data_IF_044357489070
#
_entry.id   IF_044357489070
#
_cell.length_a   1.000
_cell.length_b   1.000
_cell.length_c   1.000
_cell.angle_alpha   90.00
_cell.angle_beta   90.00
_cell.angle_gamma   90.00
#
_symmetry.space_group_name_H-M   'P 1'
#
loop_
_entity.id
_entity.type
_entity.pdbx_description
1 polymer ?
#
# COMPACT_ATOMS: atom_id res chain seq x y z
N UNK A 1 -8.65 -21.99 22.36
CA UNK A 1 -9.24 -21.01 21.23
C UNK A 1 -9.21 -22.02 19.92
N UNK A 2 -10.54 -22.44 19.64
CA UNK A 2 -10.71 -23.51 18.16
C UNK A 2 -10.67 -22.45 16.99
N UNK A 3 -10.00 -22.57 16.14
CA UNK A 3 -9.89 -21.95 14.64
C UNK A 3 -11.36 -21.22 14.00
N UNK A 4 -11.42 -19.94 13.57
CA UNK A 4 -12.63 -19.44 13.45
C UNK A 4 -12.82 -20.02 12.12
N UNK A 5 -13.84 -21.01 11.22
CA UNK A 5 -14.26 -21.40 9.92
C UNK A 5 -14.72 -20.38 8.93
N UNK A 6 -14.24 -20.04 7.65
CA UNK A 6 -15.37 -19.39 6.96
C UNK A 6 -16.61 -20.19 6.66
N UNK A 7 -17.71 -19.67 6.80
CA UNK A 7 -18.93 -20.35 6.88
C UNK A 7 -19.51 -20.18 5.27
N UNK A 8 -19.73 -18.58 4.74
CA UNK A 8 -20.57 -18.41 3.72
C UNK A 8 -19.78 -16.82 3.11
N UNK A 9 -19.54 -17.19 2.13
CA UNK A 9 -19.32 -15.53 0.98
C UNK A 9 -20.42 -14.84 0.00
N UNK A 10 -20.02 -13.91 0.12
CA UNK A 10 -21.08 -13.17 -1.21
C UNK A 10 -20.07 -12.24 -2.05
N UNK A 11 -20.24 -12.35 -3.25
CA UNK A 11 -19.36 -11.38 -4.06
C UNK A 11 -20.53 -10.00 -4.62
N UNK A 12 -19.64 -8.77 -4.46
CA UNK A 12 -20.84 -7.97 -4.69
C UNK A 12 -19.65 -7.19 -6.06
N UNK A 13 -20.04 -7.08 -7.36
CA UNK A 13 -19.48 -6.55 -8.76
C UNK A 13 -20.42 -5.22 -9.13
N UNK A 14 -19.95 -4.04 -9.10
CA UNK A 14 -20.83 -2.91 -9.47
C UNK A 14 -21.79 -2.69 -8.68
N UNK A 15 -22.27 -2.81 -7.67
CA UNK A 15 -23.26 -3.06 -6.50
C UNK A 15 -24.05 -3.71 -6.62
N UNK A 16 -24.02 -5.05 -7.77
CA UNK A 16 -24.78 -6.46 -7.85
C UNK A 16 -24.24 -7.43 -7.05
N UNK A 17 -25.33 -7.96 -6.17
CA UNK A 17 -25.00 -9.35 -5.47
C UNK A 17 -24.43 -10.35 -6.09
N UNK A 18 -23.81 -12.06 -6.27
CA UNK A 18 -23.50 -12.89 -6.72
C UNK A 18 -24.20 -14.16 -5.89
N UNK A 19 -25.00 -13.92 -5.09
CA UNK A 19 -25.21 -15.04 -3.84
C UNK A 19 -25.92 -16.03 -4.82
N UNK A 20 -25.05 -16.77 -4.22
CA UNK A 20 -26.11 -18.32 -4.99
C UNK A 20 -25.32 -18.69 -6.79
N UNK A 21 -24.32 -17.81 -7.12
CA UNK A 21 -24.12 -17.62 -8.46
C UNK A 21 -22.72 -17.45 -8.21
N UNK A 22 -21.69 -17.09 -7.41
CA UNK A 22 -20.64 -17.37 -7.07
C UNK A 22 -20.38 -19.18 -6.46
N UNK A 23 -19.10 -19.36 -7.25
CA UNK A 23 -18.28 -21.04 -6.64
C UNK A 23 -17.30 -20.70 -5.67
N UNK A 24 -16.52 -19.97 -6.03
CA UNK A 24 -15.60 -20.26 -5.65
C UNK A 24 -14.30 -18.45 -5.74
N UNK A 25 -14.16 -17.81 -4.59
CA UNK A 25 -12.54 -17.03 -5.28
C UNK A 25 -11.30 -16.49 -4.72
N UNK A 26 -10.66 -16.38 -4.97
CA UNK A 26 -9.18 -16.31 -4.90
C UNK A 26 -8.60 -15.01 -4.52
N UNK A 27 -8.68 -14.86 -3.46
CA UNK A 27 -8.33 -13.82 -3.00
C UNK A 27 -6.79 -12.81 -3.36
N UNK A 28 -6.33 -11.46 -3.95
CA UNK A 28 -4.79 -11.24 -3.74
C UNK A 28 -3.83 -11.76 -3.25
N UNK A 29 -3.16 -12.23 -3.80
CA UNK A 29 -1.97 -12.58 -2.78
C UNK A 29 -1.02 -11.19 -2.57
N UNK A 30 -0.82 -10.94 -0.98
CA UNK A 30 -0.37 -9.89 -1.10
C UNK A 30 1.07 -10.15 -0.50
N UNK A 31 2.48 -9.69 -1.34
CA UNK A 31 3.34 -10.10 -1.69
C UNK A 31 4.06 -9.22 -1.98
N UNK A 32 5.48 -8.92 -1.11
CA UNK A 32 6.36 -7.76 -1.52
C UNK A 32 7.48 -8.27 -2.23
N UNK A 33 7.66 -7.30 -3.14
CA UNK A 33 9.33 -7.63 -4.17
C UNK A 33 10.08 -7.32 -3.36
N UNK A 34 11.16 -8.65 -3.26
CA UNK A 34 12.34 -8.23 -2.54
C UNK A 34 13.28 -8.13 -3.80
N UNK A 35 14.35 -7.80 -2.94
CA UNK A 35 15.72 -7.89 -4.23
C UNK A 35 16.99 -8.01 -2.78
N UNK A 36 17.70 -8.99 -3.39
CA UNK A 36 18.98 -9.79 -2.51
C UNK A 36 19.79 -8.56 -2.62
N UNK A 37 20.47 -7.99 -1.71
CA UNK A 37 21.53 -7.51 -1.22
C UNK A 37 22.69 -7.67 -0.56
N UNK A 38 23.99 -7.94 -1.23
CA UNK A 38 25.24 -8.50 -0.33
C UNK A 38 26.41 -7.63 -0.76
N UNK A 39 26.73 -6.93 0.12
CA UNK A 39 27.73 -6.14 0.60
C UNK A 39 28.88 -6.22 1.36
N UNK A 40 30.16 -5.63 0.78
CA UNK A 40 31.54 -6.36 1.46
C UNK A 40 31.24 -6.12 2.89
N UNK A 41 31.97 -6.92 3.89
CA UNK A 41 31.58 -6.90 5.14
C UNK A 41 30.24 -7.84 5.61
N UNK A 42 29.40 -8.15 4.85
CA UNK A 42 28.15 -9.12 5.04
C UNK A 42 28.41 -10.56 4.55
N UNK A 43 28.10 -11.50 5.90
CA UNK A 43 28.29 -12.64 5.74
C UNK A 43 27.07 -13.81 4.97
N UNK A 44 25.59 -12.67 4.95
CA UNK A 44 23.76 -13.68 4.58
C UNK A 44 23.68 -12.41 3.33
N UNK A 45 22.96 -12.33 2.69
CA UNK A 45 22.16 -11.30 2.10
C UNK A 45 21.25 -10.95 2.32
N UNK A 46 20.98 -10.02 2.67
CA UNK A 46 19.69 -9.05 3.14
C UNK A 46 19.19 -9.13 2.29
N UNK A 47 17.38 -9.05 2.49
CA UNK A 47 15.84 -8.89 1.31
C UNK A 47 15.89 -7.22 1.50
N UNK A 48 15.48 -6.31 0.62
CA UNK A 48 14.97 -5.35 0.45
C UNK A 48 14.05 -5.10 -0.23
N UNK A 49 13.07 -4.30 0.28
CA UNK A 49 12.00 -4.59 -0.09
C UNK A 49 11.86 -2.99 -1.10
N UNK A 50 11.12 -3.87 -2.77
CA UNK A 50 11.25 -3.10 -3.60
C UNK A 50 9.71 -2.38 -4.65
N UNK A 51 8.83 -2.62 -2.98
CA UNK A 51 7.21 -2.43 -3.47
C UNK A 51 6.20 -3.96 -3.34
N UNK A 52 5.47 -3.73 -3.78
CA UNK A 52 4.15 -4.46 -4.22
C UNK A 52 4.59 -5.63 -5.04
N UNK A 53 4.14 -6.98 -5.34
CA UNK A 53 3.74 -7.11 -6.61
C UNK A 53 2.35 -6.87 -6.87
N UNK A 54 1.65 -7.16 -8.44
CA UNK A 54 0.53 -7.10 -8.97
C UNK A 54 -0.59 -7.95 -8.44
N UNK A 55 -1.45 -6.91 -7.97
CA UNK A 55 -2.35 -7.29 -7.20
C UNK A 55 -3.56 -8.30 -8.22
N UNK A 56 -3.67 -9.56 -8.00
CA UNK A 56 -4.36 -10.21 -9.19
C UNK A 56 -5.52 -11.42 -8.25
N UNK A 57 -7.31 -11.02 -8.56
CA UNK A 57 -7.86 -11.57 -7.81
C UNK A 57 -8.71 -12.37 -8.82
N UNK A 58 -9.04 -13.70 -8.48
CA UNK A 58 -9.78 -14.97 -9.16
C UNK A 58 -11.08 -14.97 -8.95
N UNK A 59 -12.36 -14.82 -9.65
CA UNK A 59 -13.91 -15.42 -9.29
C UNK A 59 -14.18 -16.50 -10.46
N UNK A 60 -14.96 -17.71 -9.57
CA UNK A 60 -15.52 -18.27 -10.49
C UNK A 60 -16.72 -18.41 -10.27
N UNK A 61 -17.65 -17.77 -11.38
CA UNK A 61 -19.27 -17.82 -11.57
C UNK A 61 -19.75 -19.14 -12.16
N UNK A 62 -21.23 -19.59 -11.43
CA UNK A 62 -21.76 -20.87 -11.84
C UNK A 62 -22.25 -20.84 -13.07
N UNK A 63 -22.79 -19.81 -14.08
CA UNK A 63 -23.06 -19.43 -14.74
C UNK A 63 -22.74 -17.84 -15.56
N UNK A 64 -23.29 -17.67 -17.07
CA UNK A 64 -22.87 -16.56 -17.88
C UNK A 64 -23.67 -15.31 -17.43
N UNK A 65 -23.42 -14.42 -17.06
CA UNK A 65 -24.08 -13.13 -16.72
C UNK A 65 -23.89 -12.36 -17.71
N UNK A 66 -24.65 -11.47 -18.49
CA UNK A 66 -24.11 -10.24 -19.31
C UNK A 66 -23.93 -9.27 -19.04
N UNK A 67 -23.93 -8.79 -17.47
CA UNK A 67 -23.68 -8.03 -17.01
C UNK A 67 -22.28 -8.31 -16.72
N UNK A 68 -21.72 -9.28 -16.20
CA UNK A 68 -20.14 -9.56 -16.36
C UNK A 68 -19.71 -9.18 -17.63
N UNK A 69 -20.03 -9.76 -18.55
CA UNK A 69 -19.46 -9.51 -19.91
C UNK A 69 -19.54 -7.46 -20.26
N UNK A 70 -20.57 -7.11 -19.92
CA UNK A 70 -20.39 -5.56 -20.24
C UNK A 70 -19.08 -4.67 -19.59
N UNK A 71 -18.46 -5.55 -18.43
CA UNK A 71 -17.29 -4.93 -17.14
C UNK A 71 -16.34 -5.05 -18.61
N UNK A 72 -16.34 -5.72 -18.77
CA UNK A 72 -14.90 -6.37 -19.65
C UNK A 72 -14.28 -5.53 -21.04
N UNK A 73 -13.35 -4.99 -20.49
CA UNK A 73 -12.28 -4.55 -22.35
C UNK A 73 -12.49 -2.86 -21.93
N UNK A 74 -13.09 -1.63 -21.21
CA UNK A 74 -13.35 -0.71 -21.32
C UNK A 74 -12.15 0.28 -21.76
N UNK A 75 -12.49 1.51 -21.96
CA UNK A 75 -11.03 1.80 -22.43
C UNK A 75 -11.00 3.24 -21.44
N UNK A 76 -11.89 3.87 -21.06
CA UNK A 76 -12.07 5.12 -20.25
C UNK A 76 -12.25 4.80 -18.79
N UNK A 77 -10.96 4.82 -18.42
CA UNK A 77 -10.98 4.78 -16.54
C UNK A 77 -11.64 3.71 -15.59
N UNK A 78 -11.88 2.57 -16.30
CA UNK A 78 -13.10 1.97 -15.86
C UNK A 78 -12.42 0.28 -14.94
N UNK A 79 -12.77 1.16 -13.33
CA UNK A 79 -11.93 -0.05 -12.57
C UNK A 79 -13.42 -0.50 -11.68
N UNK A 80 -14.10 -1.48 -12.12
CA UNK A 80 -14.72 -2.25 -11.63
C UNK A 80 -14.89 -2.05 -10.20
N UNK A 81 -15.51 -1.85 -8.91
CA UNK A 81 -15.49 -1.85 -7.84
C UNK A 81 -16.36 -3.13 -7.37
N UNK A 82 -15.71 -4.09 -6.44
CA UNK A 82 -15.63 -5.19 -6.05
C UNK A 82 -15.84 -5.65 -4.61
N UNK A 83 -16.63 -5.97 -4.02
CA UNK A 83 -16.74 -6.11 -2.40
C UNK A 83 -17.25 -7.79 -2.57
N UNK A 84 -15.82 -8.17 -1.47
CA UNK A 84 -16.21 -9.37 -0.69
C UNK A 84 -16.80 -9.36 0.43
N UNK A 85 -17.56 -10.28 0.85
CA UNK A 85 -18.15 -10.60 2.06
C UNK A 85 -18.24 -12.27 2.75
N UNK A 86 -17.27 -12.40 3.76
CA UNK A 86 -17.12 -13.47 4.51
C UNK A 86 -17.75 -13.13 6.15
N UNK A 87 -18.22 -14.81 6.08
CA UNK A 87 -18.87 -14.62 7.32
C UNK A 87 -17.50 -16.03 8.29
N UNK A 88 -16.62 -15.60 9.41
CA UNK A 88 -15.84 -16.68 10.29
C UNK A 88 -16.56 -16.61 11.48
N UNK A 89 -16.47 -17.72 12.04
CA UNK A 89 -17.31 -18.25 13.01
C UNK A 89 -16.71 -19.66 13.97
N UNK A 90 -16.33 -18.90 14.77
CA UNK A 90 -15.64 -19.93 16.13
C UNK A 90 -16.42 -21.14 16.18
N UNK A 91 -15.94 -22.71 16.50
CA UNK A 91 -16.50 -23.92 17.02
C UNK A 91 -16.75 -23.86 18.50
N UNK A 92 -18.47 -23.76 18.42
CA UNK A 92 -19.51 -23.71 19.69
C UNK A 92 -19.88 -22.46 19.87
N UNK A 93 -19.25 -21.25 18.99
CA UNK A 93 -20.05 -20.04 19.43
C UNK A 93 -20.70 -19.60 17.98
N UNK A 94 -21.88 -18.55 18.65
CA UNK A 94 -22.73 -18.11 17.48
C UNK A 94 -22.07 -16.57 17.11
N UNK A 95 -20.88 -16.64 17.61
CA UNK A 95 -20.49 -15.10 16.84
C UNK A 95 -19.71 -15.21 15.93
N UNK A 96 -20.71 -14.47 14.44
CA UNK A 96 -19.80 -14.18 13.36
C UNK A 96 -19.35 -12.88 13.60
N UNK A 97 -17.82 -13.40 12.58
CA UNK A 97 -16.61 -12.25 12.16
C UNK A 97 -17.13 -11.84 10.87
N UNK A 98 -17.30 -10.71 10.75
CA UNK A 98 -17.22 -10.21 9.07
C UNK A 98 -16.28 -9.97 8.67
N UNK A 99 -15.50 -10.65 7.23
CA UNK A 99 -14.48 -10.25 6.72
C UNK A 99 -15.17 -9.20 5.59
N UNK A 100 -14.37 -8.35 5.22
CA UNK A 100 -15.16 -7.55 4.04
C UNK A 100 -13.49 -7.43 3.06
N UNK A 101 -13.61 -7.63 2.43
CA UNK A 101 -12.54 -7.15 1.28
C UNK A 101 -12.99 -6.42 0.09
N UNK A 102 -12.65 -4.91 0.03
CA UNK A 102 -12.90 -4.01 -0.86
C UNK A 102 -11.61 -4.00 -2.24
N UNK A 103 -12.15 -4.28 -3.34
CA UNK A 103 -11.19 -4.26 -4.40
C UNK A 103 -11.31 -3.41 -5.29
N UNK A 104 -10.57 -2.13 -5.95
CA UNK A 104 -10.65 -1.71 -7.58
C UNK A 104 -10.17 -2.26 -8.39
N UNK A 105 -10.70 -2.72 -9.56
CA UNK A 105 -9.82 -3.25 -10.75
C UNK A 105 -10.28 -3.03 -11.74
N UNK A 106 -9.52 -3.64 -12.93
CA UNK A 106 -9.81 -3.77 -14.29
C UNK A 106 -9.69 -5.65 -14.50
N UNK A 107 -11.51 -6.01 -15.24
CA UNK A 107 -11.47 -7.36 -15.69
C UNK A 107 -10.26 -7.83 -16.67
N UNK A 108 -9.27 -8.39 -15.74
CA UNK A 108 -7.88 -8.89 -17.13
C UNK A 108 -8.14 -9.92 -18.10
N UNK A 109 -9.25 -10.94 -17.51
CA UNK A 109 -9.02 -12.35 -17.94
C UNK A 109 -10.87 -12.93 -18.15
N UNK A 110 -11.24 -13.68 -19.05
CA UNK A 110 -12.34 -14.00 -18.84
C UNK A 110 -12.34 -15.29 -19.56
N UNK A 111 -12.20 -16.22 -19.06
CA UNK A 111 -12.00 -18.14 -19.42
C UNK A 111 -13.79 -18.65 -18.57
N UNK A 112 -13.86 -19.05 -20.08
CA UNK A 112 -15.62 -19.64 -20.45
C UNK A 112 -15.53 -21.10 -19.79
N UNK A 113 -14.12 -21.80 -19.48
CA UNK A 113 -13.82 -23.30 -19.26
C UNK A 113 -14.22 -23.99 -20.60
N UNK A 114 -15.25 -25.02 -20.19
CA UNK A 114 -15.34 -25.99 -21.20
C UNK A 114 -16.58 -26.19 -21.21
N UNK A 115 -17.68 -26.57 -22.09
CA UNK A 115 -18.54 -26.97 -22.58
C UNK A 115 -18.93 -28.42 -22.54
N UNK A 116 -19.87 -28.73 -21.54
CA UNK A 116 -20.12 -30.04 -21.93
C UNK A 116 -21.90 -30.43 -21.77
N UNK A 117 -22.73 -31.20 -22.75
CA UNK A 117 -24.25 -31.77 -22.29
C UNK A 117 -24.15 -31.72 -21.03
N UNK A 118 -25.24 -30.99 -20.42
CA UNK A 118 -26.06 -31.55 -18.63
C UNK A 118 -24.72 -30.99 -17.79
N UNK A 119 -23.71 -30.77 -18.04
CA UNK A 119 -22.81 -30.18 -17.35
C UNK A 119 -23.15 -28.38 -16.58
N UNK A 120 -22.79 -27.46 -15.77
CA UNK A 120 -23.23 -26.17 -15.33
C UNK A 120 -22.07 -25.66 -16.02
N UNK A 121 -22.35 -24.25 -17.25
CA UNK A 121 -21.05 -23.30 -17.53
C UNK A 121 -20.69 -22.31 -16.27
N UNK A 122 -18.77 -22.76 -16.66
CA UNK A 122 -18.54 -21.87 -15.26
C UNK A 122 -17.78 -20.76 -16.38
N UNK A 123 -17.46 -19.57 -15.68
CA UNK A 123 -17.02 -18.34 -16.31
C UNK A 123 -15.92 -17.86 -14.95
N UNK A 124 -14.56 -18.00 -15.96
CA UNK A 124 -13.61 -17.93 -14.55
C UNK A 124 -13.13 -16.22 -14.77
N UNK A 125 -13.34 -15.48 -14.08
CA UNK A 125 -12.72 -13.69 -14.18
C UNK A 125 -11.64 -13.77 -13.21
N UNK A 126 -10.60 -13.27 -13.64
CA UNK A 126 -9.28 -12.86 -13.47
C UNK A 126 -9.38 -10.88 -13.49
N UNK A 127 -9.20 -9.93 -12.12
CA UNK A 127 -9.49 -9.22 -12.04
C UNK A 127 -7.86 -8.32 -11.39
N UNK A 128 -7.28 -7.26 -12.15
CA UNK A 128 -5.98 -6.97 -11.88
C UNK A 128 -6.78 -5.76 -10.98
N UNK A 129 -5.92 -5.80 -9.84
CA UNK A 129 -6.65 -4.80 -9.15
C UNK A 129 -5.38 -4.19 -8.70
N UNK A 130 -5.67 -2.71 -8.66
CA UNK A 130 -5.25 -1.22 -8.04
C UNK A 130 -5.23 -0.64 -6.79
N UNK A 131 -6.25 -1.31 -5.89
CA UNK A 131 -7.16 -0.80 -4.94
C UNK A 131 -7.36 -1.71 -4.02
N UNK A 132 -7.22 -1.84 -2.71
CA UNK A 132 -7.47 -3.61 -1.78
C UNK A 132 -7.94 -2.68 -0.60
N UNK A 133 -8.32 -3.16 0.11
CA UNK A 133 -8.76 -3.08 1.42
C UNK A 133 -9.25 -4.02 2.20
N UNK A 134 -9.53 -4.60 3.39
CA UNK A 134 -9.37 -5.50 4.25
C UNK A 134 -9.88 -4.81 5.45
N UNK A 135 -11.25 -5.52 5.97
CA UNK A 135 -11.48 -5.32 7.32
C UNK A 135 -11.97 -6.48 8.14
N UNK A 136 -11.64 -6.73 9.07
CA UNK A 136 -12.05 -7.90 10.00
C UNK A 136 -12.37 -7.13 11.11
N UNK A 137 -13.68 -7.73 11.29
CA UNK A 137 -14.46 -7.40 12.57
C UNK A 137 -14.82 -6.04 12.52
N UNK A 138 -14.91 -5.43 11.94
CA UNK A 138 -14.98 -3.88 11.77
C UNK A 138 -13.90 -3.46 11.66
N UNK A 139 -12.36 -3.75 11.83
CA UNK A 139 -11.07 -3.51 11.98
C UNK A 139 -10.97 -3.15 10.44
N UNK A 140 -10.41 -1.92 10.22
CA UNK A 140 -9.36 -2.12 8.98
C UNK A 140 -7.96 -2.11 9.51
N UNK A 141 -7.70 -3.16 8.93
CA UNK A 141 -6.67 -4.29 8.45
C UNK A 141 -5.57 -3.92 7.62
N UNK A 142 -5.54 -3.86 6.59
CA UNK A 142 -5.12 -3.39 5.68
C UNK A 142 -6.01 -2.22 4.20
N UNK A 143 -5.00 -1.41 3.51
CA UNK A 143 -5.19 -0.57 3.00
C UNK A 143 -4.20 -0.13 1.74
N UNK A 144 -4.46 -0.96 0.39
CA UNK A 144 -3.34 -0.51 -0.20
C UNK A 144 -4.18 -0.16 -1.50
N UNK A 145 -3.18 1.05 -2.07
CA UNK A 145 -3.68 2.06 -3.16
C UNK A 145 -2.49 2.24 -3.69
N UNK A 146 -2.44 1.92 -5.12
CA UNK A 146 -1.42 1.67 -6.31
C UNK A 146 -0.92 3.37 -6.74
N UNK A 147 -2.19 3.77 -7.28
CA UNK A 147 -2.46 5.11 -7.62
C UNK A 147 -2.20 6.29 -6.71
N UNK A 148 -2.45 6.20 -5.57
CA UNK A 148 -2.35 7.38 -4.23
C UNK A 148 -1.16 7.29 -3.70
N UNK A 149 -0.61 6.18 -4.10
CA UNK A 149 0.54 5.23 -2.81
C UNK A 149 0.37 5.22 -1.45
N UNK A 150 -0.63 4.49 -1.31
CA UNK A 150 -0.68 3.94 -0.23
C UNK A 150 -0.47 2.82 0.33
N UNK A 151 0.01 2.59 1.49
CA UNK A 151 -0.08 1.06 2.01
C UNK A 151 0.26 1.32 3.39
N UNK A 152 -1.64 1.00 3.96
CA UNK A 152 -1.73 1.13 5.34
C UNK A 152 -2.02 -0.09 6.31
N UNK A 153 -1.52 -0.25 7.02
CA UNK A 153 -1.14 -1.91 7.60
C UNK A 153 -1.14 -1.42 9.17
N UNK A 154 -2.57 -1.99 9.50
CA UNK A 154 -3.27 -1.21 10.71
C UNK A 154 -3.65 -0.33 10.90
N UNK A 155 -3.98 1.10 10.23
CA UNK A 155 -4.20 2.15 10.42
C UNK A 155 -3.17 2.93 10.51
N UNK A 156 -1.62 2.40 10.26
CA UNK A 156 -0.43 2.62 9.95
C UNK A 156 -0.18 2.95 8.60
N UNK A 157 0.43 4.16 7.86
CA UNK A 157 0.77 4.29 6.74
C UNK A 157 2.20 4.10 6.04
N UNK A 158 2.59 3.12 5.53
CA UNK A 158 4.13 3.00 5.52
C UNK A 158 4.64 3.75 4.30
N UNK A 159 3.56 4.25 3.77
CA UNK A 159 4.16 4.91 2.21
C UNK A 159 4.43 6.93 2.63
N UNK A 160 3.86 7.03 3.74
CA UNK A 160 3.60 8.21 3.89
C UNK A 160 5.44 8.61 4.29
N UNK A 161 5.67 7.65 4.77
CA UNK A 161 7.50 7.68 4.87
C UNK A 161 8.54 7.55 3.99
N UNK A 162 8.00 7.87 2.98
CA UNK A 162 9.23 7.39 1.66
C UNK A 162 9.67 9.14 1.13
N UNK A 163 8.68 10.24 1.61
CA UNK A 163 8.82 11.73 1.25
C UNK A 163 7.86 12.30 1.61
N UNK A 164 8.63 13.19 3.10
CA UNK A 164 7.08 14.14 3.80
C UNK A 164 7.90 15.51 3.08
N UNK A 165 6.47 16.43 2.41
CA UNK A 165 6.88 17.97 1.85
C UNK A 165 6.52 18.65 2.81
N UNK A 166 7.29 20.29 3.33
CA UNK A 166 7.14 21.10 4.20
C UNK A 166 7.34 22.28 3.46
N UNK A 167 6.23 22.75 3.52
CA UNK A 167 6.11 24.10 3.17
C UNK A 167 6.62 25.05 3.76
N UNK A 168 7.54 26.06 3.03
CA UNK A 168 8.34 27.44 3.52
C UNK A 168 7.21 28.03 3.73
N UNK A 169 7.08 28.97 4.90
CA UNK A 169 6.26 30.31 5.22
C UNK A 169 7.56 31.43 4.24
N UNK A 170 9.10 31.30 4.13
CA UNK A 170 9.89 32.09 3.55
C UNK A 170 10.45 31.43 2.79
N UNK A 171 10.06 31.90 0.98
CA UNK A 171 10.78 31.20 0.01
C UNK A 171 12.25 31.42 -0.37
N UNK A 172 13.09 30.54 -0.64
CA UNK A 172 14.40 29.96 -0.95
C UNK A 172 14.50 30.14 -2.04
N UNK A 173 16.00 30.72 -2.77
CA UNK A 173 16.45 30.47 -3.66
C UNK A 173 17.09 28.87 -4.23
N UNK A 174 16.84 28.31 -4.47
CA UNK A 174 17.37 26.73 -5.31
C UNK A 174 17.95 26.91 -6.56
N UNK A 175 18.84 27.22 -7.41
CA UNK A 175 19.76 27.12 -8.60
C UNK A 175 19.22 28.23 -9.28
N UNK A 176 19.07 29.78 -8.70
CA UNK A 176 18.11 30.48 -9.47
C UNK A 176 16.70 30.25 -9.64
N UNK A 177 16.18 29.23 -8.80
CA UNK A 177 14.65 29.20 -8.89
C UNK A 177 13.84 29.29 -7.24
N UNK A 178 12.95 29.85 -7.18
CA UNK A 178 12.55 30.18 -5.96
C UNK A 178 11.50 28.62 -5.41
N UNK A 179 12.02 28.69 -4.25
CA UNK A 179 11.03 27.16 -4.07
C UNK A 179 10.39 27.26 -2.43
N UNK A 180 9.40 27.13 -2.30
CA UNK A 180 8.18 27.31 -1.41
C UNK A 180 7.76 26.32 -0.54
N UNK A 181 8.87 24.88 -1.20
CA UNK A 181 8.70 23.45 -0.58
C UNK A 181 9.77 22.48 -0.60
N UNK A 182 9.84 22.33 0.46
CA UNK A 182 11.38 21.22 0.75
C UNK A 182 10.44 19.96 1.25
N UNK A 183 11.19 18.86 0.34
CA UNK A 183 10.59 17.28 0.19
C UNK A 183 11.75 16.75 0.59
N UNK A 184 11.55 15.77 1.82
CA UNK A 184 12.30 15.50 3.02
C UNK A 184 12.30 13.95 2.78
N UNK A 185 13.42 13.31 2.20
CA UNK A 185 13.22 11.86 2.25
C UNK A 185 13.67 11.07 3.80
N UNK A 186 13.26 9.65 3.77
CA UNK A 186 13.58 9.04 5.07
C UNK A 186 15.05 8.84 5.05
N UNK A 187 15.49 9.14 6.45
CA UNK A 187 16.85 8.82 6.90
C UNK A 187 17.32 7.17 6.85
N UNK A 188 17.78 6.85 5.93
CA UNK A 188 18.70 5.45 5.94
C UNK A 188 19.77 5.36 7.07
N UNK A 189 20.07 4.01 7.66
CA UNK A 189 21.12 4.02 8.67
C UNK A 189 22.55 4.23 7.73
N UNK A 190 22.65 4.12 6.67
CA UNK A 190 23.73 4.50 5.86
C UNK A 190 23.73 6.62 6.05
N UNK A 191 22.94 7.25 6.09
CA UNK A 191 22.76 8.99 6.32
C UNK A 191 23.54 8.58 7.24
N UNK A 192 22.68 7.63 8.45
CA UNK A 192 23.25 8.32 9.80
C UNK A 192 24.53 8.06 9.84
N UNK A 193 24.92 6.98 9.46
CA UNK A 193 26.27 6.77 9.09
C UNK A 193 27.44 7.56 8.73
N UNK A 194 27.21 8.09 7.71
CA UNK A 194 27.83 8.94 6.68
C UNK A 194 27.93 10.24 7.84
N UNK A 195 27.25 10.87 8.69
CA UNK A 195 27.01 12.17 9.26
C UNK A 195 28.09 11.69 10.44
N UNK A 196 27.74 10.65 11.45
CA UNK A 196 28.64 10.32 12.56
C UNK A 196 30.03 10.28 12.35
N UNK A 197 30.23 10.05 11.11
CA UNK A 197 31.96 9.98 10.31
C UNK A 197 32.20 11.17 10.03
N UNK A 198 31.37 12.55 10.35
CA UNK A 198 31.84 13.51 9.94
C UNK A 198 32.35 14.33 11.06
N UNK A 199 33.99 15.08 10.81
CA UNK A 199 33.71 16.00 12.26
C UNK A 199 32.79 17.28 12.01
N UNK A 200 32.51 17.80 12.79
CA UNK A 200 31.67 18.97 13.39
C UNK A 200 30.82 19.01 14.37
N UNK A 201 30.15 20.49 14.29
CA UNK A 201 29.17 20.42 15.79
C UNK A 201 28.04 19.22 15.37
N UNK A 202 27.26 19.39 16.17
CA UNK A 202 26.07 18.46 16.43
C UNK A 202 25.30 19.12 15.19
N UNK A 203 24.88 20.61 15.33
CA UNK A 203 23.88 21.55 14.40
C UNK A 203 24.74 21.49 12.82
N UNK A 204 25.73 21.17 12.60
CA UNK A 204 26.84 21.48 11.39
C UNK A 204 26.37 19.91 10.58
N UNK A 205 26.44 18.73 11.35
CA UNK A 205 26.50 17.49 10.93
C UNK A 205 24.67 17.36 10.85
N UNK A 206 23.66 18.15 11.45
CA UNK A 206 22.51 18.31 10.80
C UNK A 206 21.85 18.87 9.78
N UNK A 207 22.55 19.91 9.30
CA UNK A 207 22.51 20.90 8.47
C UNK A 207 22.92 19.81 7.58
N UNK A 208 23.90 19.03 7.54
CA UNK A 208 24.26 18.63 6.12
C UNK A 208 23.99 16.95 5.96
N UNK A 209 22.61 16.94 6.86
CA UNK A 209 22.16 15.35 7.16
C UNK A 209 20.94 15.92 6.48
N UNK A 210 20.01 16.69 6.65
CA UNK A 210 19.04 17.54 6.21
C UNK A 210 19.21 17.62 4.61
N UNK A 211 20.35 18.60 4.26
CA UNK A 211 20.77 18.88 2.75
C UNK A 211 20.72 17.36 1.83
N UNK A 212 21.39 16.12 2.51
CA UNK A 212 21.40 14.80 1.98
C UNK A 212 20.11 14.36 1.64
N UNK A 213 19.22 14.87 2.82
CA UNK A 213 17.83 14.07 2.57
C UNK A 213 16.57 14.77 1.91
N UNK A 214 17.01 16.23 1.45
CA UNK A 214 16.21 17.26 0.56
C UNK A 214 16.81 17.11 -0.95
N UNK A 215 18.15 17.04 -0.58
CA UNK A 215 18.84 16.64 -2.31
C UNK A 215 19.10 17.93 -2.85
N UNK A 216 18.93 19.00 -1.61
CA UNK A 216 19.43 20.66 -2.19
C UNK A 216 20.92 20.08 -1.49
N UNK A 217 22.08 21.48 -2.05
CA UNK A 217 23.11 22.36 -1.39
C UNK A 217 23.05 22.58 0.09
N UNK A 218 24.09 22.47 0.71
CA UNK A 218 23.80 22.73 2.16
C UNK A 218 23.82 23.85 2.21
N UNK A 219 24.26 25.11 1.72
CA UNK A 219 23.86 26.15 1.67
C UNK A 219 22.18 26.75 1.69
N UNK A 220 21.56 25.89 1.36
CA UNK A 220 20.53 26.55 0.74
C UNK A 220 19.51 25.73 2.00
N UNK A 221 20.35 24.99 2.62
CA UNK A 221 19.78 24.44 4.29
C UNK A 221 20.12 25.87 5.22
N UNK A 222 21.00 26.68 5.19
CA UNK A 222 21.63 27.33 5.49
C UNK A 222 21.26 29.03 5.03
N UNK A 223 20.48 29.27 4.20
CA UNK A 223 19.38 30.03 4.08
C UNK A 223 17.80 30.07 4.59
N UNK A 224 17.70 28.73 4.95
CA UNK A 224 16.48 28.86 6.09
C UNK A 224 16.27 29.87 6.82
N UNK A 225 15.16 30.22 6.92
CA UNK A 225 14.53 31.19 8.01
C UNK A 225 14.30 30.36 8.72
N UNK A 226 14.84 30.88 10.74
CA UNK A 226 14.59 29.52 11.42
C UNK A 226 12.89 29.23 11.97
N UNK A 227 11.76 29.80 11.88
CA UNK A 227 10.74 29.31 11.59
C UNK A 227 10.35 28.05 10.34
N UNK A 228 10.99 28.12 9.57
CA UNK A 228 10.86 26.99 8.48
C UNK A 228 11.94 26.36 8.92
N UNK A 229 12.96 26.34 9.42
CA UNK A 229 14.44 25.11 9.53
C UNK A 229 13.69 24.40 11.26
N UNK A 230 12.90 25.32 12.32
CA UNK A 230 12.63 24.12 13.16
C UNK A 230 10.96 23.39 12.24
N UNK A 231 10.36 23.58 11.69
CA UNK A 231 9.68 22.90 10.86
C UNK A 231 10.07 21.16 10.58
N UNK A 232 11.31 21.63 9.82
CA UNK A 232 12.47 20.82 9.61
C UNK A 232 12.76 19.78 10.62
N UNK A 233 13.40 20.24 11.43
CA UNK A 233 13.97 19.87 12.71
C UNK A 233 12.81 19.13 13.46
N UNK A 234 11.11 19.18 13.40
CA UNK A 234 9.85 18.58 13.74
C UNK A 234 10.00 17.36 12.77
N UNK A 235 10.13 17.80 11.44
CA UNK A 235 10.33 16.35 10.51
C UNK A 235 11.13 15.45 10.75
N UNK A 236 12.12 15.98 11.24
CA UNK A 236 13.56 14.70 11.06
C UNK A 236 13.05 14.07 12.29
N UNK A 237 12.55 15.07 13.78
CA UNK A 237 12.85 14.69 15.01
C UNK A 237 11.68 13.30 15.19
N UNK A 238 10.59 13.11 13.89
CA UNK A 238 9.42 12.30 14.01
C UNK A 238 10.14 11.27 13.61
N UNK A 239 10.80 11.03 12.58
CA UNK A 239 11.94 10.07 11.27
C UNK A 239 12.40 9.50 13.19
N UNK A 240 12.97 9.49 13.64
CA UNK A 240 14.47 9.00 14.80
C UNK A 240 13.21 8.82 16.09
N UNK A 241 11.83 9.42 15.93
CA UNK A 241 11.33 8.87 17.11
C UNK A 241 10.47 7.35 17.24
N UNK A 242 10.92 6.86 17.89
CA UNK A 242 10.27 4.91 18.26
C UNK A 242 8.81 4.97 17.73
N UNK A 243 8.29 4.31 16.64
CA UNK A 243 6.78 4.13 16.46
C UNK A 243 6.61 3.61 17.59
N UNK A 244 5.81 4.49 18.28
CA UNK A 244 4.61 3.94 19.26
C UNK A 244 3.79 3.21 18.85
N UNK A 245 3.90 2.30 18.78
CA UNK A 245 2.64 1.63 18.36
C UNK A 245 1.66 1.32 19.60
N UNK A 246 0.78 2.53 19.05
CA UNK A 246 -0.55 2.87 19.86
C UNK A 246 -1.35 1.74 19.93
N UNK A 247 -1.39 1.05 21.62
CA UNK A 247 -1.87 0.01 21.65
C UNK A 247 -3.50 -0.34 21.55
#
# INVERSE_FOLDING_TARGET
MLPKILKNFNVFVDGRGYAGKIDEVTLPKLTIKTEEYRAGGMDIPINIDMGMEKLEAEFTFAEYDSELFRLFGLIDGNSVSLTLRGGLQGSGSNDIEGVIINLRGIFKEFDFGSWKPAEKATLKCTVAAHYYKLTIGGNELIEIDAENMIRKINGVDQMENFMQTITLNNPITVDGISVSELTVRRPKVRDYLAIERLNGSDLSKEVTLTANLTSVAKEVIEELDIADYVKVQEVLKDFFSPIIQKT
#
